data_IF_697997997473
#
_entry.id   IF_697997997473
#
_cell.length_a   1.000
_cell.length_b   1.000
_cell.length_c   1.000
_cell.angle_alpha   90.00
_cell.angle_beta   90.00
_cell.angle_gamma   90.00
#
_symmetry.space_group_name_H-M   'P 1'
#
loop_
_entity.id
_entity.type
_entity.pdbx_description
1 polymer ?
#
# COMPACT_ATOMS: atom_id res chain seq x y z
N UNK A 1 -15.55 28.17 -24.11
CA UNK A 1 -16.85 28.52 -24.81
C UNK A 1 -17.57 28.67 -25.82
N UNK A 2 -16.82 27.92 -26.91
CA UNK A 2 -17.19 27.79 -28.71
C UNK A 2 -19.07 26.91 -28.60
N UNK A 3 -19.00 26.08 -27.71
CA UNK A 3 -19.37 24.60 -27.56
C UNK A 3 -20.59 25.38 -26.68
N UNK A 4 -20.83 25.88 -25.79
CA UNK A 4 -21.88 26.83 -25.21
C UNK A 4 -22.75 27.57 -25.94
N UNK A 5 -22.49 28.21 -26.90
CA UNK A 5 -22.40 29.31 -27.88
C UNK A 5 -23.48 28.37 -29.28
N UNK A 6 -22.89 27.44 -28.86
CA UNK A 6 -23.69 26.41 -30.46
C UNK A 6 -25.00 25.72 -29.98
N UNK A 7 -25.10 25.23 -28.68
CA UNK A 7 -25.79 24.79 -28.03
C UNK A 7 -27.19 26.10 -27.57
N UNK A 8 -26.50 27.01 -27.24
CA UNK A 8 -27.62 28.37 -27.18
C UNK A 8 -27.87 28.30 -28.32
N UNK A 9 -27.38 28.75 -29.53
CA UNK A 9 -28.12 28.57 -30.93
C UNK A 9 -29.14 27.39 -31.15
N UNK A 10 -28.47 26.31 -30.98
CA UNK A 10 -29.46 25.09 -31.49
C UNK A 10 -31.16 25.83 -30.57
N UNK A 11 -30.99 25.61 -29.59
CA UNK A 11 -32.00 26.00 -28.78
C UNK A 11 -33.06 27.32 -29.29
N UNK A 12 -32.30 28.09 -30.07
CA UNK A 12 -33.20 29.12 -30.87
C UNK A 12 -33.66 28.67 -31.84
N UNK A 13 -32.78 27.59 -33.00
CA UNK A 13 -33.44 27.56 -33.87
C UNK A 13 -34.18 26.24 -33.79
N UNK A 14 -34.53 25.23 -32.65
CA UNK A 14 -35.44 24.61 -32.37
C UNK A 14 -34.91 23.19 -32.71
N UNK A 15 -33.62 23.30 -32.93
CA UNK A 15 -32.53 21.59 -33.13
C UNK A 15 -32.22 21.07 -31.86
N UNK A 16 -32.58 21.84 -30.91
CA UNK A 16 -31.77 21.03 -29.84
C UNK A 16 -32.17 19.60 -29.41
N UNK A 17 -31.26 18.59 -29.18
CA UNK A 17 -31.31 17.28 -29.03
C UNK A 17 -31.66 16.45 -30.45
N UNK A 18 -31.20 16.58 -31.47
CA UNK A 18 -30.80 16.74 -32.79
C UNK A 18 -29.17 16.86 -33.10
N UNK A 19 -28.56 15.65 -33.77
CA UNK A 19 -27.35 15.66 -34.24
C UNK A 19 -27.35 16.45 -35.41
N UNK A 20 -26.08 17.11 -35.58
CA UNK A 20 -26.26 18.56 -36.63
C UNK A 20 -25.57 17.70 -37.40
N UNK A 21 -25.15 16.57 -38.25
CA UNK A 21 -24.34 15.54 -39.07
C UNK A 21 -25.65 14.49 -39.51
N UNK A 22 -26.12 13.54 -38.68
CA UNK A 22 -27.01 12.45 -39.44
C UNK A 22 -28.65 13.17 -38.87
N UNK A 23 -29.27 14.05 -38.25
CA UNK A 23 -30.13 14.61 -37.52
C UNK A 23 -30.81 13.44 -36.92
N UNK A 24 -30.55 12.35 -36.46
CA UNK A 24 -30.98 11.22 -35.68
C UNK A 24 -30.82 12.01 -34.06
N UNK A 25 -32.12 11.62 -33.47
CA UNK A 25 -32.28 12.32 -31.78
C UNK A 25 -30.96 11.96 -30.82
N UNK A 26 -30.67 12.72 -30.13
CA UNK A 26 -29.38 12.63 -28.98
C UNK A 26 -30.44 11.80 -27.71
N UNK A 27 -29.76 11.06 -27.23
CA UNK A 27 -30.49 10.28 -26.37
C UNK A 27 -30.04 11.34 -25.09
N UNK A 28 -31.42 11.36 -24.35
CA UNK A 28 -31.73 11.93 -23.10
C UNK A 28 -30.88 12.09 -21.81
N UNK A 29 -29.90 10.69 -21.57
CA UNK A 29 -29.16 10.40 -20.29
C UNK A 29 -27.50 11.32 -20.91
N UNK A 30 -27.21 11.70 -22.20
CA UNK A 30 -26.16 12.24 -23.06
C UNK A 30 -26.33 13.92 -22.92
N UNK A 31 -27.64 14.00 -22.98
CA UNK A 31 -27.89 15.48 -22.72
C UNK A 31 -28.11 16.37 -21.31
N UNK A 32 -28.46 15.32 -20.26
CA UNK A 32 -28.14 15.31 -19.01
C UNK A 32 -27.02 15.65 -18.81
N UNK A 33 -26.01 14.41 -19.14
CA UNK A 33 -24.73 14.80 -18.66
C UNK A 33 -23.94 15.81 -19.43
N UNK A 34 -23.75 15.95 -20.80
CA UNK A 34 -22.99 16.89 -21.72
C UNK A 34 -24.38 17.95 -22.14
N UNK A 35 -24.92 18.89 -21.33
CA UNK A 35 -26.03 19.95 -22.31
C UNK A 35 -25.66 20.62 -23.73
N UNK A 36 -24.11 20.77 -23.88
CA UNK A 36 -23.31 21.59 -25.28
C UNK A 36 -23.50 20.34 -26.18
N UNK A 37 -23.83 19.22 -26.02
CA UNK A 37 -23.94 17.80 -27.01
C UNK A 37 -24.91 19.02 -28.43
N UNK A 38 -24.24 18.74 -29.38
CA UNK A 38 -24.80 19.17 -30.67
C UNK A 38 -24.63 18.01 -31.69
N UNK A 39 -23.82 16.86 -31.35
CA UNK A 39 -23.71 15.45 -32.19
C UNK A 39 -24.13 14.41 -31.29
N UNK A 40 -24.33 13.08 -32.01
CA UNK A 40 -24.42 11.73 -31.39
C UNK A 40 -22.61 11.26 -31.10
N UNK A 41 -22.93 10.47 -30.46
CA UNK A 41 -22.17 9.85 -29.89
C UNK A 41 -20.99 9.27 -30.79
N UNK A 42 -21.15 8.46 -32.24
CA UNK A 42 -20.46 8.52 -33.43
C UNK A 42 -20.09 9.60 -34.02
N UNK A 43 -20.71 10.94 -33.75
CA UNK A 43 -19.91 12.17 -34.37
C UNK A 43 -19.77 13.05 -33.75
N UNK A 44 -19.18 12.30 -32.22
CA UNK A 44 -18.44 13.11 -31.38
C UNK A 44 -16.97 13.26 -31.84
N UNK A 45 -16.54 14.70 -31.80
CA UNK A 45 -15.42 14.58 -31.86
C UNK A 45 -13.99 14.15 -31.28
N UNK A 46 -14.80 13.90 -29.72
CA UNK A 46 -13.93 13.56 -28.33
C UNK A 46 -14.13 12.18 -28.83
N UNK A 47 -13.70 11.18 -29.51
CA UNK A 47 -13.39 9.88 -29.64
C UNK A 47 -11.74 9.11 -28.84
N UNK A 48 -11.22 9.82 -28.16
CA UNK A 48 -9.92 9.48 -27.76
C UNK A 48 -9.92 9.82 -26.57
N UNK A 49 -9.67 9.14 -25.47
CA UNK A 49 -9.32 8.99 -24.56
C UNK A 49 -7.67 10.32 -24.08
N UNK A 50 -7.72 11.69 -23.85
CA UNK A 50 -6.66 11.91 -23.71
C UNK A 50 -5.45 11.42 -23.28
N UNK A 51 -3.91 11.10 -24.11
CA UNK A 51 -2.91 10.68 -22.91
C UNK A 51 -2.37 11.85 -22.44
N UNK A 52 -2.68 12.76 -22.60
CA UNK A 52 -1.77 14.03 -21.32
C UNK A 52 -2.92 13.85 -20.01
N UNK A 53 -2.10 12.30 -18.86
CA UNK A 53 -2.43 12.46 -18.30
C UNK A 53 -1.47 13.15 -16.95
N UNK A 54 -1.63 13.21 -15.80
CA UNK A 54 -0.63 13.92 -15.11
C UNK A 54 0.24 12.99 -14.89
N UNK A 55 1.72 13.77 -14.61
CA UNK A 55 2.94 13.03 -14.43
C UNK A 55 3.10 11.69 -13.63
N UNK A 56 2.20 11.95 -12.65
CA UNK A 56 2.25 11.19 -11.21
C UNK A 56 1.10 9.58 -11.78
N UNK A 57 0.76 9.76 -12.85
CA UNK A 57 -0.07 8.60 -13.75
C UNK A 57 1.16 8.04 -14.40
N UNK A 58 1.85 8.53 -14.26
CA UNK A 58 3.32 7.40 -15.33
C UNK A 58 3.41 6.32 -13.97
N UNK A 59 3.36 6.79 -12.51
CA UNK A 59 3.96 6.03 -11.67
C UNK A 59 2.61 4.65 -11.43
N UNK A 60 0.92 5.09 -11.96
CA UNK A 60 0.41 4.79 -11.49
C UNK A 60 -0.04 3.50 -12.94
N UNK A 61 0.65 3.78 -13.91
CA UNK A 61 0.84 2.94 -14.87
C UNK A 61 1.14 1.72 -15.04
N UNK A 62 0.55 0.17 -15.16
CA UNK A 62 -0.77 -0.47 -15.26
C UNK A 62 -1.82 0.31 -13.94
N UNK A 63 -2.84 0.52 -14.57
CA UNK A 63 -4.15 0.73 -13.64
C UNK A 63 -4.46 -0.66 -12.81
N UNK A 64 -3.56 -0.94 -11.40
CA UNK A 64 -3.68 -1.85 -10.58
C UNK A 64 -3.45 -3.42 -10.91
N UNK A 65 -2.79 -4.44 -10.52
CA UNK A 65 -1.93 -5.52 -10.34
C UNK A 65 -0.44 -5.48 -11.37
N UNK A 66 -0.02 -4.58 -11.50
CA UNK A 66 1.43 -4.92 -11.58
C UNK A 66 2.35 -4.93 -10.63
N UNK A 67 2.00 -5.04 -9.19
CA UNK A 67 2.58 -4.87 -8.16
C UNK A 67 2.67 -6.22 -7.64
N UNK A 68 2.14 -7.38 -7.91
CA UNK A 68 1.24 -8.71 -7.60
C UNK A 68 2.02 -9.41 -8.16
N UNK A 69 3.71 -9.29 -7.77
CA UNK A 69 4.87 -9.74 -7.41
C UNK A 69 4.57 -10.20 -5.90
N UNK A 70 4.39 -11.56 -5.80
CA UNK A 70 4.49 -11.77 -4.34
C UNK A 70 5.14 -12.06 -3.56
N UNK A 71 6.28 -12.07 -4.05
CA UNK A 71 8.01 -12.57 -3.52
C UNK A 71 8.58 -11.08 -3.36
N UNK A 72 7.84 -10.29 -3.78
CA UNK A 72 9.05 -8.43 -3.34
C UNK A 72 8.75 -7.81 -1.81
N UNK A 73 9.35 -8.38 -0.89
CA UNK A 73 9.99 -7.38 0.60
C UNK A 73 9.81 -5.58 0.41
N UNK A 74 9.47 -5.33 -0.93
CA UNK A 74 9.22 -3.59 -1.13
C UNK A 74 7.97 -3.30 -1.06
N UNK A 75 7.81 -2.00 -0.70
CA UNK A 75 6.97 -1.38 -0.44
C UNK A 75 5.92 -0.68 -2.14
N UNK A 76 4.84 -1.63 -1.25
CA UNK A 76 3.54 -1.96 -2.36
C UNK A 76 2.43 -1.48 -1.55
N UNK A 77 1.18 -1.73 -2.21
CA UNK A 77 -0.36 -1.37 -2.09
C UNK A 77 -0.54 -1.92 -0.49
N UNK A 78 -0.20 -3.16 -0.63
CA UNK A 78 -1.15 -3.57 0.62
C UNK A 78 -0.48 -3.32 1.66
N UNK A 79 0.93 -2.91 2.22
CA UNK A 79 1.72 -2.15 2.90
C UNK A 79 0.98 -0.68 3.23
N UNK A 80 0.96 -0.07 2.26
CA UNK A 80 0.49 1.31 1.98
C UNK A 80 -1.33 1.22 2.67
N UNK A 81 -2.29 0.00 2.57
CA UNK A 81 -3.13 -0.32 3.06
C UNK A 81 -3.01 -0.31 4.52
N UNK A 82 -2.13 -0.89 4.98
CA UNK A 82 -2.01 -1.76 6.37
C UNK A 82 -1.32 -0.40 7.44
N UNK A 83 -0.80 0.83 6.69
CA UNK A 83 -0.43 1.94 7.52
C UNK A 83 -1.62 2.44 7.89
N UNK A 84 -2.50 2.54 6.86
CA UNK A 84 -3.16 4.12 7.10
C UNK A 84 -4.44 3.17 7.96
N UNK A 85 -4.55 1.41 7.56
CA UNK A 85 -5.27 1.12 8.70
C UNK A 85 -5.27 0.89 9.99
N UNK A 86 -4.21 1.40 10.31
CA UNK A 86 -3.77 1.74 11.96
C UNK A 86 -4.01 2.80 12.32
N UNK A 87 -4.96 3.71 11.62
CA UNK A 87 -5.19 5.07 12.02
C UNK A 87 -6.85 4.82 12.52
N UNK A 88 -7.47 3.35 11.76
CA UNK A 88 -8.83 2.93 12.30
C UNK A 88 -9.66 3.11 10.94
N UNK A 89 -9.70 1.74 11.21
CA UNK A 89 -11.03 1.13 9.62
C UNK A 89 -12.60 0.97 11.12
N UNK A 90 -13.65 0.30 10.39
CA UNK A 90 -14.77 0.28 11.09
C UNK A 90 -14.57 -1.69 11.39
N UNK A 91 -13.49 -1.67 11.42
CA UNK A 91 -13.41 -3.52 11.99
C UNK A 91 -13.05 -3.42 12.92
N UNK A 92 -13.68 -4.36 14.09
CA UNK A 92 -13.24 -5.23 15.31
C UNK A 92 -12.60 -6.24 15.34
N UNK A 93 -11.87 -6.78 16.41
CA UNK A 93 -11.51 -8.03 17.20
C UNK A 93 -12.51 -9.11 16.95
N UNK A 94 -13.53 -8.64 17.10
CA UNK A 94 -14.62 -9.55 16.95
C UNK A 94 -15.11 -9.91 15.63
N UNK A 95 -14.54 -9.10 14.27
CA UNK A 95 -15.21 -9.18 13.31
C UNK A 95 -14.11 -10.18 12.34
N UNK A 96 -13.15 -10.45 13.16
CA UNK A 96 -11.95 -11.88 13.03
C UNK A 96 -12.41 -13.08 12.96
N UNK A 97 -11.90 -14.01 12.14
CA UNK A 97 -12.56 -15.70 12.38
C UNK A 97 -11.36 -16.04 13.65
N UNK A 98 -10.67 -15.50 13.87
CA UNK A 98 -9.95 -15.38 15.10
C UNK A 98 -9.60 -14.60 15.94
N UNK A 99 -10.19 -14.13 16.66
CA UNK A 99 -10.50 -12.76 17.47
C UNK A 99 -9.22 -12.08 18.32
N UNK A 100 -8.22 -11.54 18.28
CA UNK A 100 -6.84 -11.66 19.19
C UNK A 100 -7.30 -11.00 20.56
N UNK A 101 -6.55 -11.07 21.39
CA UNK A 101 -6.90 -10.61 22.88
C UNK A 101 -7.03 -8.79 23.18
N UNK A 102 -6.32 -8.30 22.19
CA UNK A 102 -6.09 -6.96 22.30
C UNK A 102 -6.36 -5.91 21.09
N UNK A 103 -6.58 -4.87 20.49
CA UNK A 103 -6.68 -3.93 19.74
C UNK A 103 -5.98 -4.12 18.76
N UNK A 104 -4.50 -4.13 19.38
CA UNK A 104 -3.29 -3.68 19.19
C UNK A 104 -3.27 -4.84 17.79
N UNK A 105 -3.38 -5.96 18.11
CA UNK A 105 -3.28 -7.29 17.51
C UNK A 105 -3.93 -7.58 16.90
N UNK A 106 -4.93 -6.75 16.04
CA UNK A 106 -5.81 -6.67 14.92
C UNK A 106 -5.38 -6.50 13.86
N UNK A 107 -3.99 -5.73 13.34
CA UNK A 107 -3.61 -5.62 12.42
C UNK A 107 -2.34 -6.74 11.94
N UNK A 108 -2.67 -6.99 10.66
CA UNK A 108 -1.83 -8.02 9.95
C UNK A 108 -0.45 -6.92 10.62
N UNK A 109 0.91 -8.17 10.59
CA UNK A 109 2.27 -7.27 10.98
C UNK A 109 2.33 -6.25 12.07
N UNK A 110 1.35 -6.41 12.95
CA UNK A 110 1.56 -5.30 13.73
C UNK A 110 3.00 -5.30 14.67
N UNK A 111 3.46 -6.69 14.17
CA UNK A 111 5.04 -6.68 15.40
C UNK A 111 5.63 -7.36 14.41
N UNK A 112 5.58 -7.15 12.98
CA UNK A 112 7.17 -6.91 11.81
C UNK A 112 8.09 -5.51 12.05
N UNK A 113 8.70 -5.22 12.89
CA UNK A 113 9.38 -4.17 12.93
C UNK A 113 10.50 -4.41 12.10
N UNK A 114 11.01 -3.44 11.18
CA UNK A 114 11.61 -2.98 10.13
C UNK A 114 13.22 -3.16 10.70
N UNK A 115 13.83 -4.15 11.45
CA UNK A 115 14.95 -4.44 12.08
C UNK A 115 15.62 -4.70 11.58
N UNK A 116 16.98 -4.93 10.73
CA UNK A 116 18.05 -5.77 10.16
C UNK A 116 18.26 -6.96 10.49
N UNK A 117 18.47 -6.82 11.91
CA UNK A 117 18.73 -8.57 12.44
C UNK A 117 17.31 -8.09 13.31
N UNK A 118 17.24 -9.65 13.95
CA UNK A 118 16.06 -10.17 14.90
C UNK A 118 16.34 -9.55 16.33
N UNK A 119 17.96 -8.98 17.00
CA UNK A 119 17.70 -8.75 18.23
C UNK A 119 18.04 -7.22 17.83
N UNK A 120 17.83 -6.70 17.27
CA UNK A 120 17.58 -5.13 16.95
C UNK A 120 16.15 -4.21 17.66
N UNK A 121 15.54 -5.11 17.85
CA UNK A 121 14.35 -4.40 18.30
C UNK A 121 14.56 -4.24 19.35
N UNK A 122 15.23 -5.24 20.42
CA UNK A 122 15.47 -5.18 21.70
C UNK A 122 16.41 -4.86 22.67
N UNK A 123 17.67 -4.88 21.93
CA UNK A 123 18.95 -4.65 22.05
C UNK A 123 19.42 -3.21 21.85
N UNK A 124 19.45 -2.59 23.21
CA UNK A 124 19.66 -1.17 22.93
C UNK A 124 21.28 -0.55 23.18
N UNK A 125 22.05 -0.19 22.27
CA UNK A 125 23.23 0.72 23.07
C UNK A 125 22.91 2.06 23.35
N UNK A 126 24.35 2.30 23.81
CA UNK A 126 24.56 3.62 24.37
C UNK A 126 25.47 4.37 23.15
N UNK A 127 25.20 5.52 23.31
CA UNK A 127 25.95 6.63 22.57
C UNK A 127 27.60 6.28 21.75
N UNK A 128 28.14 5.06 22.86
CA UNK A 128 29.46 4.91 22.52
C UNK A 128 29.48 3.56 21.77
N UNK A 129 28.23 3.25 21.59
CA UNK A 129 28.30 1.82 21.21
C UNK A 129 27.88 0.29 21.91
N UNK A 130 28.24 0.85 22.94
CA UNK A 130 28.11 -0.69 23.78
C UNK A 130 26.70 -0.87 24.38
N UNK A 131 26.85 -2.21 24.51
CA UNK A 131 25.58 -2.95 24.74
C UNK A 131 25.15 -2.66 26.19
N UNK A 132 23.79 -1.79 26.42
CA UNK A 132 23.22 -1.40 27.81
C UNK A 132 22.28 -2.15 28.20
N UNK A 133 21.27 -2.30 27.55
CA UNK A 133 20.08 -3.38 28.00
C UNK A 133 19.52 -3.72 27.17
N UNK A 134 19.00 -4.84 27.68
CA UNK A 134 17.87 -5.25 26.85
C UNK A 134 16.32 -5.01 27.46
N UNK A 135 14.90 -5.32 26.21
CA UNK A 135 13.90 -5.00 26.45
C UNK A 135 13.27 -6.08 26.36
N UNK A 136 12.05 -6.21 27.13
CA UNK A 136 11.61 -7.44 27.39
C UNK A 136 10.39 -7.02 26.50
N UNK A 137 10.83 -7.75 24.81
CA UNK A 137 9.70 -7.48 24.10
C UNK A 137 8.48 -9.11 23.70
N UNK A 138 7.67 -8.93 23.51
CA UNK A 138 7.19 -10.12 22.30
C UNK A 138 8.75 -10.39 21.63
N UNK A 139 9.01 -9.66 20.73
CA UNK A 139 10.36 -10.21 19.44
C UNK A 139 11.63 -10.78 20.64
N UNK A 140 11.73 -10.15 21.44
CA UNK A 140 12.86 -11.07 22.61
C UNK A 140 12.18 -12.17 23.07
N UNK A 141 11.44 -12.43 23.18
CA UNK A 141 10.87 -13.66 23.71
C UNK A 141 10.86 -14.99 22.42
N UNK A 142 10.12 -14.61 21.42
CA UNK A 142 9.98 -15.47 20.15
C UNK A 142 11.70 -15.24 19.69
N UNK A 143 12.60 -14.68 19.51
CA UNK A 143 14.32 -14.77 19.41
C UNK A 143 14.91 -16.09 20.52
N UNK A 144 14.66 -15.98 21.74
CA UNK A 144 14.85 -16.81 22.68
C UNK A 144 14.00 -18.31 22.46
N UNK A 145 12.94 -18.33 22.14
CA UNK A 145 12.27 -19.46 21.82
C UNK A 145 12.90 -20.54 20.78
N UNK A 146 13.50 -19.31 19.61
CA UNK A 146 13.63 -20.55 18.33
C UNK A 146 15.19 -20.42 19.06
N UNK A 147 16.04 -19.92 19.39
CA UNK A 147 17.65 -20.65 19.97
C UNK A 147 17.36 -21.70 20.70
N UNK A 148 16.60 -21.47 21.51
CA UNK A 148 16.09 -22.99 22.77
C UNK A 148 15.75 -24.05 21.98
N UNK A 149 14.65 -23.93 20.83
CA UNK A 149 14.39 -25.14 19.75
C UNK A 149 15.62 -25.47 18.93
N UNK A 150 16.40 -24.79 18.45
CA UNK A 150 17.52 -24.82 17.76
C UNK A 150 18.71 -25.85 18.79
N UNK A 151 18.90 -25.28 19.94
CA UNK A 151 19.66 -25.77 21.11
C UNK A 151 20.71 -25.01 21.25
N UNK A 152 21.10 -23.91 20.83
CA UNK A 152 21.83 -23.05 20.24
C UNK A 152 22.13 -21.68 20.95
N UNK A 153 23.23 -21.45 22.09
CA UNK A 153 23.29 -20.13 23.07
C UNK A 153 22.87 -18.87 22.21
N UNK A 154 23.43 -19.10 20.94
CA UNK A 154 23.75 -17.86 20.09
C UNK A 154 23.58 -18.19 18.74
N UNK A 155 23.50 -17.39 17.74
CA UNK A 155 23.67 -17.30 16.46
C UNK A 155 25.15 -18.12 15.46
N UNK A 156 26.26 -17.83 16.71
CA UNK A 156 27.69 -17.96 16.08
C UNK A 156 27.88 -19.51 16.98
N UNK A 157 27.11 -20.18 17.74
CA UNK A 157 26.91 -20.95 18.51
C UNK A 157 27.15 -21.04 19.74
N UNK A 158 27.03 -22.15 20.73
CA UNK A 158 27.00 -22.23 22.22
C UNK A 158 28.50 -20.99 22.49
N UNK A 159 27.85 -20.32 23.74
CA UNK A 159 29.10 -19.55 23.96
C UNK A 159 29.53 -20.66 25.22
N UNK A 160 31.10 -19.91 25.32
CA UNK A 160 32.05 -21.06 26.15
C UNK A 160 31.24 -20.30 27.36
N UNK A 161 31.44 -21.29 28.72
CA UNK A 161 31.43 -20.85 30.50
C UNK A 161 32.08 -20.00 30.38
N UNK A 162 31.87 -19.41 31.50
CA UNK A 162 32.33 -17.76 32.37
C UNK A 162 33.84 -17.72 32.57
N UNK A 163 34.49 -19.24 32.53
CA UNK A 163 35.30 -19.50 32.61
C UNK A 163 36.65 -19.59 31.87
N UNK A 164 36.22 -19.33 30.66
CA UNK A 164 37.29 -19.37 29.37
C UNK A 164 37.39 -18.25 28.46
N UNK A 165 38.58 -17.59 28.30
CA UNK A 165 38.66 -16.31 27.61
C UNK A 165 38.51 -16.76 26.15
N UNK A 166 37.52 -15.72 25.62
CA UNK A 166 36.39 -16.16 24.05
C UNK A 166 37.69 -16.01 23.39
N UNK A 167 39.24 -15.57 23.07
CA UNK A 167 39.81 -15.54 21.78
C UNK A 167 41.29 -16.11 21.87
N UNK A 168 41.54 -17.17 22.65
CA UNK A 168 43.44 -17.64 22.54
C UNK A 168 43.52 -18.88 21.18
N UNK A 169 43.95 -18.15 20.41
CA UNK A 169 44.38 -19.01 19.46
C UNK A 169 45.07 -20.11 19.79
N UNK A 170 44.71 -21.62 20.00
CA UNK A 170 45.25 -22.72 19.89
C UNK A 170 46.02 -22.68 18.04
N UNK A 171 47.41 -21.99 18.62
CA UNK A 171 48.41 -22.83 17.34
C UNK A 171 48.73 -23.99 17.74
N UNK A 172 48.30 -24.98 17.20
CA UNK A 172 49.16 -26.52 16.86
C UNK A 172 49.26 -26.56 15.68
#
# INVERSE_FOLDING_TARGET
MLDINEALQAIVDGSYGLCKVCKAPIPKERLEALPTAVTCTEHSKEQTVSQNRPIEEDLLSPPAGQFENEESAAYDGEDAYQDVERYGNSETPSDMEFPPLTYDDVYTQSEDEDYVEDYEGFAAADIEGKASKVYPTKAHEAYEEALDEEGVMTVFGDLKPYEEEPYTQENH
#
